data_IF_894692428749
#
_entry.id   IF_894692428749
#
_cell.length_a   1.000
_cell.length_b   1.000
_cell.length_c   1.000
_cell.angle_alpha   90.00
_cell.angle_beta   90.00
_cell.angle_gamma   90.00
#
_symmetry.space_group_name_H-M   'P 1'
#
loop_
_entity.id
_entity.type
_entity.pdbx_description
1 polymer ?
#
# COMPACT_ATOMS: atom_id res chain seq x y z
N UNK A 1 4.99 56.12 39.11
CA UNK A 1 4.02 55.32 39.40
C UNK A 1 2.95 54.76 38.35
N UNK A 2 3.38 54.06 37.75
CA UNK A 2 1.79 52.90 36.82
C UNK A 2 2.48 51.78 36.78
N UNK A 3 2.08 50.63 37.68
CA UNK A 3 2.65 48.82 37.56
C UNK A 3 2.09 48.59 36.46
N UNK A 4 2.95 47.58 35.47
CA UNK A 4 2.67 46.70 34.48
C UNK A 4 2.30 45.46 34.99
N UNK A 5 0.94 45.31 34.86
CA UNK A 5 0.29 43.81 34.82
C UNK A 5 1.04 43.16 33.61
N UNK A 6 1.59 41.65 34.07
CA UNK A 6 2.15 40.86 33.27
C UNK A 6 0.57 40.29 32.97
N UNK A 7 0.29 39.76 31.96
CA UNK A 7 -0.70 38.86 31.44
C UNK A 7 -0.45 37.29 31.13
N UNK A 8 -0.35 36.41 32.41
CA UNK A 8 0.07 35.16 31.86
C UNK A 8 -1.23 34.64 31.35
N UNK A 9 -1.25 34.55 30.03
CA UNK A 9 -1.92 33.65 29.45
C UNK A 9 -1.76 32.27 29.54
N UNK A 10 -2.65 31.68 30.55
CA UNK A 10 -2.20 30.03 30.57
C UNK A 10 -3.09 29.25 29.54
N UNK A 11 -2.00 28.91 28.49
CA UNK A 11 -2.43 27.59 27.51
C UNK A 11 -3.31 26.70 27.99
N UNK A 12 -4.57 26.80 28.55
CA UNK A 12 -5.13 24.92 29.20
C UNK A 12 -5.37 24.48 27.83
N UNK A 13 -4.25 23.36 28.18
CA UNK A 13 -4.65 22.53 27.06
C UNK A 13 -5.78 21.56 27.20
N UNK A 14 -6.71 21.50 26.70
CA UNK A 14 -7.70 20.77 26.79
C UNK A 14 -7.63 19.17 25.82
N UNK A 15 -7.37 18.68 27.48
CA UNK A 15 -6.80 17.20 26.80
C UNK A 15 -8.83 16.45 25.79
N UNK A 16 -8.35 16.48 24.64
CA UNK A 16 -9.20 15.61 23.83
C UNK A 16 -8.82 14.33 24.37
N UNK A 17 -9.85 13.53 25.39
CA UNK A 17 -9.79 12.39 25.39
C UNK A 17 -10.66 11.39 24.26
N UNK A 18 -9.75 11.10 23.59
CA UNK A 18 -9.55 9.93 22.20
C UNK A 18 -10.18 9.14 22.70
N UNK A 19 -11.37 8.61 23.22
CA UNK A 19 -12.12 7.53 23.76
C UNK A 19 -12.31 6.28 22.17
N UNK A 20 -10.81 6.00 22.04
CA UNK A 20 -10.93 5.25 20.57
C UNK A 20 -11.67 3.72 21.21
N UNK A 21 -12.71 3.72 19.97
CA UNK A 21 -13.58 2.53 20.31
C UNK A 21 -12.93 1.37 19.44
N UNK A 22 -12.00 0.91 20.75
CA UNK A 22 -11.35 -1.12 20.62
C UNK A 22 -12.91 -1.75 21.29
N UNK A 23 -13.16 -2.37 19.84
CA UNK A 23 -13.98 -4.19 20.54
C UNK A 23 -13.19 -4.31 22.04
N UNK A 24 -14.22 -4.66 22.88
CA UNK A 24 -13.95 -4.58 24.11
C UNK A 24 -12.98 -6.06 24.11
N UNK A 25 -11.60 -6.39 23.86
CA UNK A 25 -11.03 -7.45 24.31
C UNK A 25 -10.28 -7.08 26.24
N UNK A 26 -10.39 -8.05 26.76
CA UNK A 26 -10.02 -8.23 28.03
C UNK A 26 -8.72 -8.01 28.01
N UNK A 27 -8.17 -6.12 28.91
CA UNK A 27 -7.38 -5.78 28.57
C UNK A 27 -5.92 -6.67 29.29
N UNK A 28 -6.20 -7.94 30.27
CA UNK A 28 -4.67 -7.81 31.15
C UNK A 28 -4.28 -9.33 30.84
N UNK A 29 -3.74 -9.06 29.21
CA UNK A 29 -2.61 -10.44 28.65
C UNK A 29 -2.46 -10.36 27.65
N UNK A 30 -2.90 -9.71 26.78
CA UNK A 30 -3.15 -9.21 24.89
C UNK A 30 -1.60 -8.74 24.77
N UNK A 31 -1.02 -9.85 23.70
CA UNK A 31 0.89 -9.55 23.58
C UNK A 31 0.36 -9.43 22.71
N UNK A 32 1.24 -7.88 22.35
CA UNK A 32 1.25 -7.30 20.84
C UNK A 32 2.70 -6.90 20.08
N UNK A 33 2.94 -7.70 18.90
CA UNK A 33 4.22 -7.44 18.37
C UNK A 33 3.64 -5.64 17.66
N UNK A 34 4.31 -4.52 17.91
CA UNK A 34 4.06 -3.81 17.15
C UNK A 34 5.94 -3.29 15.77
N UNK A 35 5.51 -3.71 14.50
CA UNK A 35 6.33 -3.12 13.59
C UNK A 35 6.32 -1.96 13.08
N UNK A 36 7.65 -1.62 13.69
CA UNK A 36 8.15 0.02 13.08
C UNK A 36 9.41 -0.32 12.52
N UNK A 37 9.42 1.25 11.64
CA UNK A 37 10.46 1.34 10.48
C UNK A 37 10.70 2.87 10.50
N UNK A 38 10.77 3.27 11.75
CA UNK A 38 11.83 4.33 11.96
C UNK A 38 10.59 5.87 11.51
N UNK A 39 9.60 5.68 11.07
CA UNK A 39 8.62 6.88 10.36
C UNK A 39 7.63 7.31 11.51
N UNK A 40 7.39 8.26 11.20
CA UNK A 40 6.70 9.06 12.49
C UNK A 40 4.95 8.08 12.53
N UNK A 41 4.75 7.66 11.87
CA UNK A 41 3.06 6.93 11.77
C UNK A 41 3.60 5.77 12.70
N UNK A 42 4.71 4.76 12.31
CA UNK A 42 5.09 3.77 13.38
C UNK A 42 5.64 4.12 15.00
N UNK A 43 5.76 5.25 14.74
CA UNK A 43 6.63 5.41 16.02
C UNK A 43 5.18 5.61 17.04
N UNK A 44 3.92 6.60 16.58
CA UNK A 44 2.93 6.75 17.21
C UNK A 44 2.37 6.03 17.51
N UNK A 45 1.79 4.75 16.58
CA UNK A 45 1.44 3.23 17.10
C UNK A 45 2.16 3.29 18.15
N UNK A 46 3.39 3.16 19.13
CA UNK A 46 3.89 2.47 19.69
C UNK A 46 3.20 3.86 21.14
N UNK A 47 3.27 4.79 20.66
CA UNK A 47 3.00 6.05 21.94
C UNK A 47 1.70 5.48 22.34
N UNK A 48 0.45 5.16 21.24
CA UNK A 48 -0.87 4.84 21.42
C UNK A 48 -0.80 3.83 21.87
N UNK A 49 -0.27 2.68 21.64
CA UNK A 49 -0.49 1.31 22.36
C UNK A 49 -0.38 1.84 24.01
N UNK A 50 1.24 2.27 24.19
CA UNK A 50 1.07 2.75 25.47
C UNK A 50 0.27 3.40 26.26
N UNK A 51 -0.22 4.35 25.67
CA UNK A 51 -1.31 5.19 26.15
C UNK A 51 -2.48 4.02 26.63
N UNK A 52 -2.58 3.32 26.27
CA UNK A 52 -3.93 2.13 26.09
C UNK A 52 -3.56 1.17 27.42
N UNK A 53 -2.16 1.38 27.84
CA UNK A 53 -2.14 0.65 28.82
C UNK A 53 -1.12 -0.55 27.91
N UNK A 54 -1.08 -0.93 27.07
CA UNK A 54 -0.01 -2.24 26.27
C UNK A 54 0.93 -1.79 26.49
N UNK A 55 1.98 -3.37 26.36
CA UNK A 55 2.95 -3.26 26.30
C UNK A 55 3.81 -4.12 25.06
N UNK A 56 4.00 -3.66 24.13
CA UNK A 56 4.34 -4.13 22.89
C UNK A 56 5.99 -4.04 23.13
N UNK A 57 5.92 -5.97 21.97
CA UNK A 57 7.28 -5.41 21.44
C UNK A 57 7.51 -4.79 20.38
N UNK A 58 8.67 -4.47 20.41
CA UNK A 58 9.00 -3.30 18.90
C UNK A 58 9.77 -4.30 18.11
N UNK A 59 9.70 -4.60 16.63
CA UNK A 59 9.96 -5.37 15.64
C UNK A 59 10.59 -4.29 14.14
N UNK A 60 12.10 -4.25 14.30
CA UNK A 60 12.29 -3.76 12.66
C UNK A 60 12.87 -4.81 11.95
N UNK A 61 11.90 -5.18 10.69
CA UNK A 61 12.00 -5.96 9.56
C UNK A 61 13.37 -5.22 8.77
N UNK A 62 13.89 -6.00 8.82
CA UNK A 62 15.65 -5.62 7.93
C UNK A 62 15.22 -6.33 6.18
N UNK A 63 14.80 -5.87 5.41
CA UNK A 63 14.99 -6.47 4.18
C UNK A 63 15.30 -4.86 2.79
N UNK A 64 16.36 -4.15 3.46
CA UNK A 64 17.33 -3.38 2.22
C UNK A 64 18.42 -4.62 1.84
N UNK A 65 18.88 -3.77 0.48
CA UNK A 65 19.79 -3.85 -0.09
C UNK A 65 21.34 -4.11 0.11
N UNK A 66 21.39 -4.07 1.25
CA UNK A 66 22.71 -3.27 1.92
C UNK A 66 23.70 -4.17 1.93
N UNK A 67 24.05 -5.63 1.43
CA UNK A 67 24.74 -6.36 1.13
C UNK A 67 25.23 -6.94 -0.90
N UNK A 68 24.43 -5.93 -1.29
CA UNK A 68 24.54 -5.77 -2.82
C UNK A 68 24.99 -4.48 -3.47
N UNK A 69 26.32 -4.73 -3.87
CA UNK A 69 26.86 -3.84 -4.70
C UNK A 69 26.53 -2.74 -5.47
N UNK A 70 26.57 -1.41 -4.64
CA UNK A 70 25.90 -0.14 -5.62
C UNK A 70 24.92 0.30 -5.05
N UNK A 71 24.35 -0.48 -3.54
CA UNK A 71 23.19 -0.09 -2.37
C UNK A 71 23.69 0.66 -1.25
N UNK A 72 24.61 1.08 -1.09
CA UNK A 72 25.26 1.40 -0.02
C UNK A 72 24.68 2.56 0.79
N UNK A 73 23.39 3.46 0.07
CA UNK A 73 22.70 4.19 1.05
C UNK A 73 21.12 3.91 0.90
N UNK A 74 21.07 2.90 1.91
CA UNK A 74 20.03 2.36 3.09
C UNK A 74 19.92 3.28 3.76
N UNK A 75 18.85 3.87 4.30
CA UNK A 75 18.56 4.85 5.26
C UNK A 75 18.21 3.72 7.05
N UNK A 76 18.89 2.35 6.50
CA UNK A 76 18.14 1.29 7.64
C UNK A 76 18.96 1.74 8.94
N UNK A 77 19.90 2.31 9.22
CA UNK A 77 20.92 2.48 10.51
C UNK A 77 19.91 3.66 10.90
N UNK A 78 19.69 5.13 10.26
CA UNK A 78 18.67 5.94 10.98
C UNK A 78 17.55 5.37 11.88
N UNK A 79 16.94 4.07 11.11
CA UNK A 79 15.37 3.98 10.83
C UNK A 79 15.53 2.75 12.19
N UNK A 80 16.98 2.06 12.36
CA UNK A 80 16.75 0.97 13.32
C UNK A 80 17.61 2.23 14.80
N UNK A 81 18.30 3.30 14.67
CA UNK A 81 18.54 4.27 16.08
C UNK A 81 16.92 4.70 16.48
N UNK A 82 16.35 5.34 15.71
CA UNK A 82 14.94 5.50 15.70
C UNK A 82 14.07 4.31 16.61
N UNK A 83 14.12 4.09 16.25
CA UNK A 83 13.24 2.45 16.46
C UNK A 83 14.07 2.39 17.81
N UNK A 84 15.13 2.06 17.96
CA UNK A 84 15.71 1.31 19.10
C UNK A 84 15.75 2.93 20.69
N UNK A 85 15.58 4.02 20.40
CA UNK A 85 15.11 4.82 20.58
C UNK A 85 13.78 5.05 21.58
N UNK A 86 12.58 4.67 20.42
CA UNK A 86 11.69 4.67 20.99
C UNK A 86 11.32 3.33 21.53
N UNK A 87 12.03 2.04 21.34
CA UNK A 87 12.13 1.38 22.75
C UNK A 87 12.46 1.27 24.12
N UNK A 88 13.68 2.16 24.44
CA UNK A 88 13.94 2.58 24.96
C UNK A 88 13.19 3.54 26.20
N UNK A 89 12.69 4.85 25.32
CA UNK A 89 12.04 5.63 25.84
C UNK A 89 10.47 4.98 26.11
N UNK A 90 10.24 3.55 25.88
CA UNK A 90 8.85 3.47 26.10
C UNK A 90 9.18 2.38 27.16
N UNK A 91 10.05 1.47 27.56
CA UNK A 91 11.04 0.40 28.10
C UNK A 91 10.40 -0.94 27.42
N UNK A 92 10.02 -0.58 26.07
CA UNK A 92 9.43 -2.13 25.31
C UNK A 92 11.15 -2.86 24.87
N UNK A 93 10.64 -4.46 24.67
CA UNK A 93 11.76 -5.30 24.22
C UNK A 93 11.58 -4.87 23.09
N UNK A 94 13.13 -5.06 22.41
CA UNK A 94 13.04 -4.46 20.61
C UNK A 94 14.24 -5.56 20.15
N UNK A 95 13.89 -5.57 18.44
CA UNK A 95 14.75 -6.84 18.16
C UNK A 95 14.23 -6.57 16.25
N UNK A 96 15.50 -6.52 16.32
CA UNK A 96 15.77 -7.00 14.60
C UNK A 96 15.85 -8.10 14.55
N UNK A 97 14.32 -8.22 12.99
CA UNK A 97 14.41 -9.47 12.10
C UNK A 97 14.44 -9.10 10.76
N UNK A 98 15.92 -9.72 10.40
CA UNK A 98 16.33 -9.94 8.81
C UNK A 98 15.44 -10.61 7.85
N UNK A 99 14.31 -10.36 7.34
CA UNK A 99 14.19 -11.03 6.20
C UNK A 99 14.36 -10.74 4.65
N UNK A 100 15.67 -10.35 4.50
CA UNK A 100 16.52 -10.01 3.32
C UNK A 100 15.80 -11.07 1.87
N UNK A 101 16.06 -12.78 2.41
CA UNK A 101 16.44 -13.43 1.71
C UNK A 101 14.86 -13.53 1.24
N UNK A 102 13.81 -13.58 2.09
CA UNK A 102 12.50 -13.47 2.41
C UNK A 102 11.54 -12.90 1.33
N UNK A 103 12.48 -11.97 1.36
CA UNK A 103 11.88 -10.27 0.74
C UNK A 103 12.47 -10.54 -0.69
N UNK A 104 13.75 -10.50 -0.78
CA UNK A 104 14.07 -11.17 -2.53
C UNK A 104 13.17 -12.22 -3.04
N UNK A 105 13.34 -13.69 -2.48
CA UNK A 105 12.75 -14.48 -3.04
C UNK A 105 11.16 -14.37 -3.64
N UNK A 106 10.56 -13.55 -2.42
CA UNK A 106 9.03 -13.02 -2.85
C UNK A 106 8.89 -12.14 -3.49
N UNK A 107 9.40 -11.26 -3.24
CA UNK A 107 8.65 -9.49 -3.70
C UNK A 107 9.51 -9.17 -4.97
N UNK A 108 11.02 -9.30 -4.63
CA UNK A 108 12.04 -8.91 -6.00
C UNK A 108 11.83 -9.68 -6.74
N UNK A 109 11.99 -10.95 -6.94
CA UNK A 109 11.59 -11.71 -8.09
C UNK A 109 9.69 -11.52 -8.68
N UNK A 110 8.86 -11.59 -7.86
CA UNK A 110 7.98 -11.32 -8.52
C UNK A 110 7.60 -10.23 -9.42
N UNK A 111 8.38 -8.86 -8.76
CA UNK A 111 8.49 -7.75 -9.25
C UNK A 111 9.10 -7.89 -10.64
N UNK A 112 10.47 -8.39 -10.86
CA UNK A 112 11.22 -8.81 -11.87
C UNK A 112 10.31 -9.54 -13.24
N UNK A 113 9.79 -10.86 -12.43
CA UNK A 113 9.14 -11.18 -13.35
C UNK A 113 7.51 -11.00 -13.67
N UNK A 114 6.88 -10.12 -13.07
CA UNK A 114 5.82 -9.52 -13.70
C UNK A 114 6.23 -8.53 -15.08
N UNK A 115 7.32 -7.28 -14.50
CA UNK A 115 7.73 -6.65 -15.30
C UNK A 115 8.29 -7.34 -17.08
N UNK A 116 9.38 -8.72 -16.66
CA UNK A 116 9.32 -9.08 -17.95
C UNK A 116 8.53 -9.71 -18.80
N UNK A 117 7.11 -10.40 -17.94
CA UNK A 117 6.13 -10.49 -18.67
C UNK A 117 5.02 -9.34 -19.08
N UNK A 118 5.27 -8.06 -18.98
CA UNK A 118 4.66 -6.81 -19.67
C UNK A 118 3.59 -6.61 -18.46
N UNK A 119 3.77 -7.39 -17.51
CA UNK A 119 2.49 -6.80 -16.23
C UNK A 119 3.31 -5.77 -15.13
N UNK A 120 2.56 -4.87 -14.45
CA UNK A 120 2.55 -3.58 -13.73
C UNK A 120 2.69 -4.55 -12.55
N UNK A 121 3.54 -4.56 -11.74
CA UNK A 121 3.47 -5.23 -10.03
C UNK A 121 3.35 -4.62 -9.35
N UNK A 122 2.57 -4.68 -8.21
CA UNK A 122 2.13 -3.77 -7.07
C UNK A 122 3.30 -4.60 -6.10
N UNK A 123 4.47 -4.65 -5.65
CA UNK A 123 5.76 -4.84 -5.33
C UNK A 123 5.18 -4.85 -3.49
N UNK A 124 4.41 -3.17 -3.13
CA UNK A 124 4.14 -2.49 -1.64
C UNK A 124 2.85 -4.03 -1.02
N UNK A 125 2.38 -4.49 -2.35
CA UNK A 125 0.80 -5.39 -1.32
C UNK A 125 1.44 -6.68 -1.18
N UNK A 126 2.28 -7.08 -1.95
CA UNK A 126 3.19 -8.46 -2.16
C UNK A 126 4.17 -8.10 -0.74
N UNK A 127 4.90 -7.10 -0.37
CA UNK A 127 5.35 -6.58 0.44
C UNK A 127 4.56 -7.01 1.80
N UNK A 128 3.48 -6.58 2.03
CA UNK A 128 2.31 -6.52 2.97
C UNK A 128 2.09 -8.05 3.42
N UNK A 129 1.83 -8.89 2.21
CA UNK A 129 1.17 -10.16 2.47
C UNK A 129 2.21 -11.34 2.61
N UNK A 130 3.22 -11.06 1.95
CA UNK A 130 4.18 -12.27 1.55
C UNK A 130 5.39 -12.15 3.11
N UNK A 131 5.63 -10.78 3.38
CA UNK A 131 7.08 -10.16 4.70
C UNK A 131 6.51 -9.85 5.85
N UNK A 132 5.57 -8.97 5.46
CA UNK A 132 5.17 -8.18 7.30
C UNK A 132 4.32 -8.92 7.94
N UNK A 133 2.95 -9.58 6.85
CA UNK A 133 1.77 -10.82 7.58
C UNK A 133 2.27 -12.26 7.35
N UNK A 134 3.14 -12.71 6.46
CA UNK A 134 3.81 -14.07 5.99
C UNK A 134 4.84 -14.37 6.85
N UNK A 135 6.37 -13.87 6.16
CA UNK A 135 7.65 -14.17 6.45
C UNK A 135 7.52 -13.98 7.81
N UNK A 136 7.37 -12.84 8.55
CA UNK A 136 7.14 -11.93 10.11
C UNK A 136 6.33 -12.83 10.62
N UNK A 137 5.37 -13.30 10.61
CA UNK A 137 4.27 -13.56 11.14
C UNK A 137 4.41 -15.54 11.45
N UNK A 138 5.32 -15.94 10.59
CA UNK A 138 5.76 -17.41 10.36
C UNK A 138 6.89 -17.32 11.64
N UNK A 139 7.83 -16.56 11.73
CA UNK A 139 9.03 -16.52 12.45
C UNK A 139 8.76 -15.63 13.96
N UNK A 140 8.50 -14.82 13.82
CA UNK A 140 7.68 -14.22 15.64
C UNK A 140 6.90 -13.61 15.89
N UNK A 141 5.92 -13.58 14.77
CA UNK A 141 4.47 -12.94 15.01
C UNK A 141 3.47 -14.28 15.68
N UNK A 142 3.81 -15.07 15.41
CA UNK A 142 3.23 -16.54 16.04
C UNK A 142 2.75 -16.26 17.51
N UNK A 143 3.97 -15.93 17.93
CA UNK A 143 3.74 -16.24 19.61
C UNK A 143 3.26 -14.96 20.16
N UNK A 144 2.98 -14.15 19.29
CA UNK A 144 1.77 -12.82 19.59
C UNK A 144 0.43 -13.00 19.51
N UNK A 145 -0.46 -12.54 19.84
CA UNK A 145 -1.87 -12.25 20.00
C UNK A 145 -2.27 -11.35 18.80
N UNK A 146 -1.48 -10.16 18.25
CA UNK A 146 -1.78 -9.06 17.79
C UNK A 146 -0.06 -8.87 17.04
N UNK A 147 -0.96 -8.11 15.70
CA UNK A 147 0.49 -7.52 14.99
C UNK A 147 -0.20 -6.11 14.73
N UNK A 148 0.68 -5.32 15.15
CA UNK A 148 0.31 -3.16 15.24
C UNK A 148 1.05 -2.69 14.44
N UNK A 149 0.56 -2.14 13.44
CA UNK A 149 1.06 -1.24 12.65
C UNK A 149 1.20 0.00 11.87
N UNK A 150 2.11 0.63 11.28
CA UNK A 150 1.07 2.33 11.05
C UNK A 150 0.30 2.24 9.65
N UNK A 151 -0.25 1.48 9.41
CA UNK A 151 -1.06 1.44 8.31
C UNK A 151 -2.09 2.27 8.42
N UNK A 152 -2.40 3.57 7.54
CA UNK A 152 -3.47 4.02 7.18
C UNK A 152 -5.36 2.79 7.22
N UNK A 153 -5.23 2.15 7.77
CA UNK A 153 -6.64 1.04 7.54
C UNK A 153 -7.07 0.92 8.93
N UNK A 154 -8.81 0.44 9.24
CA UNK A 154 -9.13 -0.06 9.82
C UNK A 154 -9.68 -1.57 9.61
N UNK A 155 -9.89 -1.95 10.80
CA UNK A 155 -10.83 -3.51 11.22
C UNK A 155 -11.91 -3.39 11.87
N UNK A 156 -13.28 -3.47 11.00
CA UNK A 156 -14.67 -3.92 11.82
C UNK A 156 -14.94 -5.38 11.66
N UNK A 157 -16.33 -5.29 12.36
CA UNK A 157 -16.81 -6.76 12.31
C UNK A 157 -18.43 -6.85 11.55
N UNK A 158 -18.31 -7.54 10.58
CA UNK A 158 -19.51 -7.00 10.17
C UNK A 158 -20.28 -8.93 9.78
N UNK A 159 -21.43 -8.90 10.08
CA UNK A 159 -21.61 -10.38 10.09
C UNK A 159 -20.66 -11.76 10.57
N UNK A 160 -20.70 -11.59 11.83
CA UNK A 160 -19.42 -12.43 12.94
C UNK A 160 -17.87 -12.61 12.15
N UNK A 161 -17.79 -11.63 11.57
CA UNK A 161 -16.15 -12.13 10.50
C UNK A 161 -15.59 -10.35 10.65
N UNK A 162 -14.17 -10.58 10.77
CA UNK A 162 -13.59 -9.39 10.78
C UNK A 162 -13.07 -9.50 9.33
N UNK A 163 -13.45 -8.18 9.23
CA UNK A 163 -13.09 -7.06 7.66
C UNK A 163 -12.04 -6.17 7.84
N UNK A 164 -10.86 -6.03 6.55
CA UNK A 164 -10.35 -4.65 6.50
C UNK A 164 -11.31 -3.58 6.35
N UNK A 165 -11.20 -2.72 7.05
CA UNK A 165 -12.08 -1.66 6.67
C UNK A 165 -11.14 0.13 6.35
N UNK A 166 -11.60 0.86 5.80
CA UNK A 166 -11.34 2.08 5.30
C UNK A 166 -11.07 3.08 6.76
N UNK A 167 -9.56 3.90 6.46
CA UNK A 167 -9.42 4.59 7.49
C UNK A 167 -9.73 5.94 7.42
N UNK A 168 -9.71 6.87 8.27
CA UNK A 168 -10.36 7.78 8.54
C UNK A 168 -9.61 8.76 8.10
N UNK A 169 -8.58 8.87 7.47
CA UNK A 169 -7.99 10.17 6.03
C UNK A 169 -8.32 8.98 5.16
N UNK A 170 -9.03 9.86 4.03
CA UNK A 170 -9.10 9.14 2.78
C UNK A 170 -8.02 9.43 1.81
N UNK A 171 -6.79 10.17 2.59
CA UNK A 171 -5.53 10.64 1.37
C UNK A 171 -4.82 9.66 1.93
N UNK A 172 -4.60 9.15 2.89
CA UNK A 172 -3.85 8.35 3.55
C UNK A 172 -4.20 6.60 3.32
N UNK A 173 -5.54 6.82 3.11
CA UNK A 173 -6.12 4.99 2.87
C UNK A 173 -4.93 4.10 2.64
N UNK A 174 -4.54 3.18 3.17
CA UNK A 174 -3.82 1.99 2.40
C UNK A 174 -4.28 0.60 2.54
N UNK A 175 -5.63 0.62 2.40
CA UNK A 175 -6.62 -0.84 1.82
C UNK A 175 -6.25 -1.17 0.91
N UNK A 176 -5.84 -0.40 0.01
CA UNK A 176 -5.73 -1.28 -1.13
C UNK A 176 -3.99 -1.77 -1.28
N UNK A 177 -3.49 -1.35 -0.65
CA UNK A 177 -2.07 -2.19 -0.73
C UNK A 177 -1.87 -3.55 0.31
N UNK A 178 -3.09 -3.38 1.33
CA UNK A 178 -3.78 -4.20 1.81
C UNK A 178 -4.35 -5.42 1.11
N UNK A 179 -4.99 -5.32 0.39
CA UNK A 179 -6.20 -6.12 -0.21
C UNK A 179 -5.82 -7.28 -0.46
N UNK A 180 -4.35 -7.60 -0.72
CA UNK A 180 -3.89 -8.94 -0.63
C UNK A 180 -3.26 -9.84 0.47
N UNK A 181 -4.06 -9.36 1.70
CA UNK A 181 -4.29 -10.05 2.81
C UNK A 181 -5.03 -11.29 2.69
N UNK A 182 -5.17 -12.05 3.57
CA UNK A 182 -6.84 -13.08 3.90
C UNK A 182 -6.95 -12.86 4.88
N UNK A 183 -8.03 -13.63 5.39
CA UNK A 183 -8.66 -13.74 6.88
C UNK A 183 -7.69 -14.05 8.17
N UNK A 184 -7.02 -14.92 8.07
CA UNK A 184 -6.15 -14.91 9.42
C UNK A 184 -5.28 -14.33 9.40
N UNK A 185 -4.17 -13.37 8.03
CA UNK A 185 -3.47 -12.58 8.69
C UNK A 185 -4.58 -11.12 8.97
N UNK A 186 -5.32 -10.40 8.22
CA UNK A 186 -6.57 -9.50 8.90
C UNK A 186 -6.82 -9.39 9.95
N UNK A 187 -7.22 -10.93 10.84
CA UNK A 187 -8.17 -10.92 12.24
C UNK A 187 -7.04 -10.88 13.50
N UNK A 188 -5.59 -10.93 12.76
CA UNK A 188 -4.68 -10.42 13.45
C UNK A 188 -4.07 -9.27 13.57
N UNK A 189 -4.22 -8.07 12.83
CA UNK A 189 -3.99 -6.80 12.49
C UNK A 189 -4.73 -6.09 13.83
N UNK A 190 -3.76 -4.77 13.75
CA UNK A 190 -4.27 -3.62 14.53
C UNK A 190 -3.68 -2.54 13.99
N UNK A 191 -4.37 -1.93 13.48
CA UNK A 191 -4.29 -0.38 13.19
C UNK A 191 -4.85 0.99 14.43
N UNK A 192 -3.77 1.03 15.04
CA UNK A 192 -3.44 2.01 16.23
C UNK A 192 -4.06 3.52 15.67
N UNK A 193 -3.63 4.03 14.44
CA UNK A 193 -3.61 5.31 13.81
C UNK A 193 -5.01 5.48 12.88
N UNK A 194 -5.82 4.26 12.46
CA UNK A 194 -6.39 4.01 11.03
C UNK A 194 -7.32 4.89 11.54
N UNK A 195 -7.96 5.58 13.01
CA UNK A 195 -9.05 6.21 12.81
C UNK A 195 -8.57 7.64 12.97
N UNK A 196 -7.27 8.29 12.64
CA UNK A 196 -6.26 9.73 13.06
C UNK A 196 -6.48 9.98 11.97
N UNK A 197 -6.47 11.04 11.33
CA UNK A 197 -5.95 12.20 9.94
C UNK A 197 -4.41 12.13 10.80
N UNK A 198 -3.63 12.48 8.92
CA UNK A 198 -2.57 12.45 9.15
C UNK A 198 -1.78 13.81 9.94
N UNK A 199 -2.95 14.83 10.35
CA UNK A 199 -2.38 15.87 10.73
C UNK A 199 -2.32 15.18 12.28
N UNK A 200 -3.22 14.69 13.18
CA UNK A 200 -3.38 14.42 14.01
C UNK A 200 -2.15 13.35 14.81
N UNK A 201 -1.69 13.17 13.47
CA UNK A 201 -0.57 11.35 13.58
C UNK A 201 0.73 12.53 14.25
N UNK A 202 0.43 13.34 13.22
CA UNK A 202 1.92 14.24 13.89
C UNK A 202 1.62 15.18 14.47
N UNK A 203 0.55 16.17 15.19
CA UNK A 203 0.68 16.27 16.14
C UNK A 203 0.74 15.43 17.88
N UNK A 204 0.39 14.62 17.71
CA UNK A 204 0.74 13.01 18.74
C UNK A 204 2.64 13.17 18.34
N UNK A 205 2.70 13.07 17.62
CA UNK A 205 4.16 12.79 17.49
C UNK A 205 4.80 13.90 18.31
N UNK A 206 4.58 15.30 17.73
CA UNK A 206 5.36 16.40 18.54
C UNK A 206 4.99 16.78 20.09
N UNK A 207 3.65 16.45 20.69
CA UNK A 207 3.46 16.16 21.63
C UNK A 207 4.19 15.70 22.46
N UNK A 208 4.09 13.71 22.40
CA UNK A 208 4.85 13.39 22.74
C UNK A 208 6.44 13.09 22.40
N UNK A 209 7.03 14.20 21.61
CA UNK A 209 8.53 14.54 21.66
C UNK A 209 9.31 12.95 21.06
N UNK A 210 8.57 12.73 19.86
CA UNK A 210 9.15 11.74 19.02
C UNK A 210 10.02 12.50 18.19
N UNK A 211 11.48 11.33 17.67
CA UNK A 211 12.61 11.78 17.04
C UNK A 211 12.07 11.73 15.66
N UNK A 212 11.25 10.94 15.34
CA UNK A 212 10.19 11.11 13.76
C UNK A 212 9.52 12.25 13.44
N UNK A 213 9.05 13.19 14.44
CA UNK A 213 7.91 13.77 13.92
C UNK A 213 8.00 14.76 13.33
N UNK A 214 9.33 15.37 12.83
CA UNK A 214 9.84 15.97 11.67
C UNK A 214 10.07 15.67 10.11
N UNK A 215 10.28 13.72 10.59
CA UNK A 215 10.44 13.01 9.06
C UNK A 215 9.30 13.05 7.96
N UNK A 216 10.14 13.67 7.07
CA UNK A 216 8.94 13.29 5.86
C UNK A 216 8.46 11.69 5.67
N UNK A 217 7.29 11.74 4.93
CA UNK A 217 6.93 10.48 4.70
C UNK A 217 7.51 9.60 3.60
N UNK A 218 7.80 8.34 3.45
CA UNK A 218 8.55 7.60 2.34
C UNK A 218 7.83 7.67 1.35
N UNK A 219 8.65 7.65 0.39
CA UNK A 219 7.84 7.94 -1.11
C UNK A 219 8.67 6.98 -1.75
N UNK A 220 7.89 6.62 -2.65
CA UNK A 220 8.17 5.32 -3.37
C UNK A 220 8.34 3.77 -3.03
N UNK A 221 9.11 2.85 -3.90
CA UNK A 221 8.61 1.11 -3.31
C UNK A 221 9.46 0.98 -1.72
N UNK A 222 9.71 0.46 -0.75
CA UNK A 222 10.05 0.81 0.28
C UNK A 222 11.30 -0.09 0.23
N UNK A 223 11.71 -1.07 -0.33
CA UNK A 223 12.82 -2.05 -0.59
C UNK A 223 13.94 -1.01 -1.46
N UNK A 224 13.54 0.07 -2.09
CA UNK A 224 14.30 0.43 -2.76
C UNK A 224 15.28 1.93 -2.29
N UNK A 225 14.32 2.28 -0.99
CA UNK A 225 15.18 3.62 -0.64
C UNK A 225 15.25 4.72 -1.57
N UNK A 226 16.70 5.30 -1.77
CA UNK A 226 17.11 5.86 -2.53
C UNK A 226 16.59 5.83 -4.14
N UNK A 227 16.83 4.53 -4.44
CA UNK A 227 17.17 3.60 -6.09
C UNK A 227 15.88 4.21 -6.65
N UNK A 228 16.47 4.54 -7.89
CA UNK A 228 15.40 4.75 -8.68
C UNK A 228 14.63 3.32 -9.64
N UNK A 229 13.28 3.47 -9.29
CA UNK A 229 12.90 1.84 -9.91
C UNK A 229 13.66 1.62 -11.20
N UNK A 230 13.78 2.50 -12.73
CA UNK A 230 14.27 2.29 -13.71
C UNK A 230 15.66 1.86 -13.30
N UNK A 231 16.27 2.44 -12.82
CA UNK A 231 17.55 1.74 -12.47
C UNK A 231 17.71 0.24 -12.03
N UNK A 232 16.85 -0.10 -11.03
CA UNK A 232 16.56 -1.60 -10.50
C UNK A 232 16.23 -2.47 -11.50
N UNK A 233 15.28 -1.53 -12.11
CA UNK A 233 14.71 -2.66 -13.32
C UNK A 233 15.71 -2.94 -14.52
N UNK A 234 16.63 -2.10 -14.72
CA UNK A 234 18.05 -1.93 -15.78
C UNK A 234 18.90 -3.03 -15.35
N UNK A 235 18.92 -3.27 -13.72
CA UNK A 235 20.47 -3.94 -13.58
C UNK A 235 19.95 -5.70 -13.78
N UNK A 236 18.27 -5.89 -13.94
CA UNK A 236 18.00 -7.33 -13.58
C UNK A 236 17.84 -7.48 -15.25
N UNK A 237 16.48 -6.69 -16.07
CA UNK A 237 16.63 -6.95 -17.13
C UNK A 237 17.99 -6.34 -18.48
N UNK A 238 18.33 -5.57 -18.08
CA UNK A 238 19.17 -4.56 -19.02
C UNK A 238 18.18 -3.60 -20.56
N UNK A 239 18.94 -3.33 -21.03
CA UNK A 239 18.35 -2.28 -22.14
C UNK A 239 18.07 -3.21 -23.33
N UNK A 240 17.19 -2.90 -24.00
CA UNK A 240 16.63 -3.49 -25.14
C UNK A 240 15.91 -2.33 -25.62
N UNK A 241 16.69 -1.96 -27.18
CA UNK A 241 15.95 -0.74 -27.85
C UNK A 241 14.91 -1.59 -28.84
N UNK A 242 13.77 -0.64 -28.62
CA UNK A 242 12.11 -1.04 -29.28
C UNK A 242 11.80 0.20 -29.94
N UNK A 243 10.77 -0.20 -30.57
CA UNK A 243 10.37 1.24 -31.73
C UNK A 243 8.94 1.54 -30.44
N UNK A 244 8.64 2.80 -30.58
CA UNK A 244 7.25 3.58 -30.58
C UNK A 244 6.54 3.91 -31.79
N UNK A 245 5.35 3.79 -31.12
CA UNK A 245 4.66 3.40 -32.36
C UNK A 245 3.09 4.08 -32.54
N UNK A 246 2.85 5.21 -32.89
CA UNK A 246 1.24 5.82 -32.96
C UNK A 246 0.43 4.78 -33.37
N UNK A 247 -0.49 4.59 -32.43
CA UNK A 247 -1.39 3.34 -32.31
C UNK A 247 -2.39 3.93 -33.66
N UNK A 248 -2.62 4.84 -33.86
CA UNK A 248 -3.60 5.29 -34.99
C UNK A 248 -2.95 5.38 -36.34
N UNK A 249 -2.10 5.48 -36.60
CA UNK A 249 -1.54 5.62 -37.64
C UNK A 249 -0.54 4.58 -38.11
N UNK A 250 0.19 4.19 -37.49
CA UNK A 250 1.00 2.87 -37.32
C UNK A 250 2.61 3.64 -37.61
N UNK A 251 2.63 4.81 -37.30
CA UNK A 251 3.52 5.56 -37.67
C UNK A 251 5.22 5.42 -36.25
N UNK A 252 5.92 5.27 -36.86
CA UNK A 252 7.29 5.10 -35.93
C UNK A 252 7.51 6.59 -35.48
N UNK A 253 7.68 6.87 -34.17
CA UNK A 253 7.69 8.36 -33.62
C UNK A 253 9.02 8.12 -32.68
N UNK A 254 9.80 6.76 -32.22
CA UNK A 254 10.69 7.36 -31.88
C UNK A 254 11.15 6.04 -31.50
N UNK A 255 12.02 5.77 -30.27
CA UNK A 255 12.62 4.43 -29.51
C UNK A 255 12.51 4.36 -28.10
N UNK A 256 12.58 3.55 -27.38
CA UNK A 256 12.87 3.10 -26.28
C UNK A 256 13.63 1.90 -26.12
N UNK A 257 14.25 2.29 -24.73
CA UNK A 257 15.54 1.19 -24.08
C UNK A 257 14.73 -0.26 -23.55
N UNK A 258 13.50 -0.50 -23.61
CA UNK A 258 12.68 -1.86 -23.07
C UNK A 258 11.43 -1.59 -22.69
N UNK A 259 10.48 -2.28 -22.95
CA UNK A 259 8.97 -2.08 -23.01
C UNK A 259 8.76 -2.49 -21.25
N UNK A 260 9.31 -2.84 -20.32
CA UNK A 260 9.81 -3.02 -19.25
C UNK A 260 9.86 -1.71 -17.80
N UNK A 261 10.04 -0.33 -18.93
CA UNK A 261 10.33 0.76 -18.64
C UNK A 261 9.35 1.82 -18.53
N UNK A 262 8.14 1.06 -18.71
CA UNK A 262 6.74 1.69 -19.71
C UNK A 262 5.99 0.69 -18.58
N UNK A 263 5.00 1.89 -18.00
CA UNK A 263 3.43 1.11 -17.55
C UNK A 263 2.25 2.03 -18.77
N UNK A 264 1.16 1.00 -19.06
CA UNK A 264 -0.03 1.98 -19.28
C UNK A 264 -0.85 2.69 -18.93
N UNK A 265 -0.69 3.89 -19.58
CA UNK A 265 -0.96 5.27 -18.90
C UNK A 265 -0.14 6.14 -18.70
N UNK A 266 1.18 5.84 -18.92
CA UNK A 266 2.65 6.90 -18.58
C UNK A 266 2.37 8.13 -19.90
N UNK A 267 3.04 8.83 -19.16
CA UNK A 267 3.44 9.98 -19.89
C UNK A 267 4.83 10.50 -20.47
N UNK A 268 5.28 10.12 -18.75
CA UNK A 268 6.87 10.59 -18.50
C UNK A 268 7.83 9.90 -19.43
N UNK A 269 9.08 10.10 -19.72
CA UNK A 269 10.25 8.91 -20.27
C UNK A 269 9.91 8.72 -21.75
N UNK A 270 9.27 9.35 -22.44
CA UNK A 270 8.60 9.16 -23.82
C UNK A 270 9.94 9.92 -24.63
N UNK A 271 10.29 11.24 -24.43
CA UNK A 271 11.13 11.69 -25.19
C UNK A 271 10.86 11.90 -26.04
N UNK A 272 8.97 11.80 -26.41
CA UNK A 272 8.46 12.38 -27.87
C UNK A 272 8.29 14.10 -27.86
N UNK A 273 8.65 14.42 -29.23
CA UNK A 273 8.47 15.78 -29.53
C UNK A 273 6.51 15.80 -29.64
N UNK A 274 5.81 16.96 -30.09
CA UNK A 274 4.26 17.04 -30.36
C UNK A 274 3.13 16.46 -29.34
N UNK A 275 3.77 15.98 -28.12
CA UNK A 275 3.07 15.32 -27.44
C UNK A 275 2.12 16.39 -26.60
N UNK A 276 1.10 15.83 -25.79
CA UNK A 276 1.37 14.79 -25.05
C UNK A 276 1.35 13.38 -25.52
N UNK A 277 2.30 12.30 -25.14
CA UNK A 277 1.79 10.95 -25.53
C UNK A 277 1.08 10.34 -24.77
N UNK A 278 0.98 9.60 -24.47
CA UNK A 278 0.57 8.17 -23.69
C UNK A 278 0.34 7.16 -23.98
N UNK A 279 1.38 6.00 -23.48
CA UNK A 279 1.87 4.73 -23.41
C UNK A 279 -0.13 3.85 -23.15
N UNK A 280 -0.43 2.87 -24.44
CA UNK A 280 -1.92 2.69 -24.48
C UNK A 280 -1.70 1.12 -24.73
N UNK A 281 -0.42 0.68 -24.98
CA UNK A 281 -0.43 -0.82 -25.88
C UNK A 281 1.46 -1.34 -25.46
N UNK A 282 1.35 -2.19 -24.76
CA UNK A 282 2.93 -2.82 -25.05
C UNK A 282 2.77 -3.98 -26.17
N UNK A 283 3.45 -4.52 -26.97
CA UNK A 283 3.81 -5.55 -27.45
C UNK A 283 4.84 -6.37 -27.04
N UNK A 284 5.12 -7.11 -26.22
CA UNK A 284 6.62 -7.83 -25.23
C UNK A 284 7.26 -8.49 -26.61
N UNK A 285 6.64 -9.51 -27.24
CA UNK A 285 7.27 -10.24 -28.43
C UNK A 285 8.17 -9.59 -29.37
N UNK A 286 7.66 -8.69 -29.84
CA UNK A 286 8.32 -7.17 -30.76
C UNK A 286 8.82 -6.38 -30.51
N UNK A 287 8.89 -6.27 -29.02
CA UNK A 287 9.58 -4.81 -28.00
C UNK A 287 8.77 -3.85 -28.49
N UNK A 288 7.52 -3.84 -29.06
CA UNK A 288 6.81 -2.24 -29.34
C UNK A 288 6.17 -2.06 -28.03
N UNK A 289 6.29 -0.32 -27.79
CA UNK A 289 5.35 0.71 -27.31
C UNK A 289 4.18 1.31 -28.70
N UNK A 290 2.72 1.30 -28.04
CA UNK A 290 2.54 2.22 -28.92
C UNK A 290 1.74 3.18 -27.98
N UNK A 291 1.43 4.44 -29.17
CA UNK A 291 1.41 5.67 -27.79
C UNK A 291 0.14 6.21 -28.72
N UNK A 292 -0.98 6.99 -28.00
CA UNK A 292 -1.59 7.80 -28.37
C UNK A 292 -1.35 9.20 -27.96
N UNK A 293 -1.75 10.09 -29.16
CA UNK A 293 -1.37 11.21 -28.47
C UNK A 293 -2.70 12.15 -28.16
N UNK A 294 -2.79 13.46 -27.43
CA UNK A 294 -3.56 14.05 -26.81
C UNK A 294 -3.72 13.86 -25.46
N UNK A 295 -4.55 14.90 -24.20
CA UNK A 295 -4.61 14.42 -22.66
C UNK A 295 -5.71 13.76 -22.89
N UNK A 296 -6.83 13.12 -23.24
CA UNK A 296 -7.49 12.22 -22.88
C UNK A 296 -7.48 11.55 -24.12
N UNK A 297 -6.45 9.78 -24.87
CA UNK A 297 -6.82 9.39 -25.65
C UNK A 297 -7.63 8.64 -25.36
N UNK A 298 -8.72 8.26 -25.86
CA UNK A 298 -10.05 7.12 -26.43
C UNK A 298 -9.27 5.81 -25.45
N UNK A 299 -8.20 5.40 -26.26
CA UNK A 299 -7.17 4.22 -26.05
C UNK A 299 -7.36 4.05 -24.63
N UNK A 300 -6.44 4.66 -23.87
CA UNK A 300 -6.25 4.71 -22.27
C UNK A 300 -7.27 4.67 -21.51
N UNK A 301 -8.91 4.68 -22.05
CA UNK A 301 -10.14 4.65 -20.62
C UNK A 301 -10.79 3.70 -21.26
N UNK A 302 -11.09 2.82 -20.11
CA UNK A 302 -12.07 1.26 -20.45
C UNK A 302 -12.86 1.41 -19.24
N UNK A 303 -13.49 0.59 -19.00
CA UNK A 303 -15.14 0.46 -18.23
C UNK A 303 -15.13 -1.05 -17.90
N UNK A 304 -14.75 -2.15 -18.23
CA UNK A 304 -14.31 -3.75 -18.12
C UNK A 304 -13.02 -4.02 -17.50
N UNK A 305 -12.94 -4.84 -16.43
CA UNK A 305 -11.68 -4.77 -15.65
C UNK A 305 -12.15 -6.33 -15.33
N UNK A 306 -11.30 -7.28 -16.35
CA UNK A 306 -11.24 -8.56 -15.62
C UNK A 306 -10.38 -9.06 -14.71
N UNK A 307 -10.97 -10.20 -13.76
CA UNK A 307 -10.01 -10.20 -12.92
C UNK A 307 -9.60 -11.76 -12.76
N UNK A 308 -8.55 -12.26 -12.60
CA UNK A 308 -8.00 -13.40 -12.05
C UNK A 308 -7.64 -13.53 -10.63
N UNK A 309 -7.81 -14.58 -10.26
CA UNK A 309 -6.99 -14.88 -8.79
C UNK A 309 -7.66 -14.50 -7.73
N UNK A 310 -9.47 -13.91 -7.83
CA UNK A 310 -10.24 -13.15 -7.54
C UNK A 310 -10.77 -14.27 -6.29
N UNK A 311 -10.46 -13.23 -5.16
CA UNK A 311 -11.35 -13.97 -3.59
C UNK A 311 -11.71 -12.88 -2.92
N UNK A 312 -12.49 -13.76 -2.19
CA UNK A 312 -13.29 -12.57 -0.67
C UNK A 312 -11.96 -12.77 0.02
N UNK A 313 -11.82 -11.74 1.05
CA UNK A 313 -10.45 -11.34 1.91
C UNK A 313 -10.57 -11.64 3.67
N UNK A 314 -12.12 -11.89 3.70
CA UNK A 314 -12.88 -12.30 5.14
C UNK A 314 -13.83 -13.35 4.86
N UNK A 315 -15.06 -13.29 4.76
CA UNK A 315 -16.39 -13.37 4.65
C UNK A 315 -16.43 -13.61 3.20
N UNK A 316 -17.08 -14.99 2.57
CA UNK A 316 -18.27 -14.51 1.32
C UNK A 316 -19.19 -13.45 1.55
N UNK A 317 -19.66 -12.99 1.58
CA UNK A 317 -21.18 -11.99 1.81
C UNK A 317 -21.86 -11.90 0.24
N UNK A 318 -21.29 -12.50 -0.97
CA UNK A 318 -21.64 -12.11 -2.22
C UNK A 318 -21.89 -13.61 -3.41
N UNK A 319 -21.08 -14.30 -2.69
CA UNK A 319 -21.00 -15.78 -3.35
C UNK A 319 -22.54 -15.90 -3.71
N UNK A 320 -23.26 -16.01 -2.99
CA UNK A 320 -24.32 -17.19 -3.41
C UNK A 320 -25.22 -16.15 -4.84
N UNK A 321 -25.26 -14.71 -4.64
CA UNK A 321 -25.90 -13.72 -5.60
C UNK A 321 -25.03 -13.86 -6.48
N UNK A 322 -23.92 -13.77 -7.10
CA UNK A 322 -22.65 -13.75 -7.44
C UNK A 322 -23.26 -15.38 -8.93
N UNK A 323 -23.29 -16.64 -7.91
CA UNK A 323 -23.57 -17.83 -8.19
C UNK A 323 -24.44 -18.01 -9.15
N UNK A 324 -25.61 -17.04 -8.84
CA UNK A 324 -27.16 -16.54 -9.45
C UNK A 324 -27.03 -16.03 -10.32
N UNK A 325 -26.51 -15.10 -10.70
CA UNK A 325 -25.82 -14.95 -12.41
C UNK A 325 -26.14 -13.03 -12.06
N UNK A 326 -26.73 -12.41 -10.40
CA UNK A 326 -26.57 -11.15 -10.05
C UNK A 326 -25.50 -10.34 -10.08
N UNK A 327 -25.64 -9.43 -10.54
CA UNK A 327 -24.59 -8.05 -10.71
C UNK A 327 -24.76 -7.24 -9.05
N UNK A 328 -23.16 -7.18 -8.38
CA UNK A 328 -23.42 -6.30 -7.18
C UNK A 328 -23.06 -4.83 -7.49
N UNK A 329 -23.59 -3.96 -6.75
CA UNK A 329 -23.22 -2.63 -6.47
C UNK A 329 -21.36 -2.58 -6.17
N UNK A 330 -20.84 -2.00 -6.49
CA UNK A 330 -19.24 -1.95 -5.24
C UNK A 330 -18.59 -0.38 -5.74
N UNK A 331 -17.93 -0.20 -4.49
CA UNK A 331 -16.64 0.53 -4.20
C UNK A 331 -15.58 -0.40 -4.98
N UNK A 332 -14.63 0.62 -5.77
CA UNK A 332 -13.25 0.01 -6.02
C UNK A 332 -11.92 0.38 -6.51
N UNK A 333 -11.25 0.60 -6.01
CA UNK A 333 -9.79 0.95 -6.53
C UNK A 333 -8.90 0.05 -7.13
N UNK A 334 -8.20 0.23 -8.92
CA UNK A 334 -7.33 -0.47 -9.70
C UNK A 334 -6.11 0.33 -9.05
N UNK A 335 -6.07 1.76 -8.17
CA UNK A 335 -4.44 1.73 -8.38
C UNK A 335 -4.49 2.62 -6.68
N UNK A 336 -3.48 3.53 -6.43
CA UNK A 336 -3.98 3.80 -4.98
C UNK A 336 -4.07 5.45 -5.20
N UNK A 337 -5.45 5.70 -5.30
CA UNK A 337 -5.43 7.09 -5.12
C UNK A 337 -6.74 7.18 -4.47
N UNK A 338 -7.27 8.50 -4.06
CA UNK A 338 -8.54 8.81 -2.92
C UNK A 338 -9.55 8.45 -2.97
N UNK A 339 -9.73 8.56 -4.44
CA UNK A 339 -10.80 8.40 -4.81
C UNK A 339 -11.26 7.27 -5.06
N UNK A 340 -12.71 7.00 -4.94
CA UNK A 340 -13.20 5.53 -5.66
C UNK A 340 -13.91 5.63 -6.60
N UNK A 341 -13.84 4.55 -7.87
CA UNK A 341 -14.76 4.28 -8.39
C UNK A 341 -16.24 3.34 -7.96
N UNK A 342 -16.96 4.03 -9.11
CA UNK A 342 -18.33 2.95 -8.81
C UNK A 342 -18.71 2.07 -10.15
N UNK A 343 -19.09 0.76 -9.55
CA UNK A 343 -19.36 -0.15 -10.57
C UNK A 343 -20.13 -1.11 -10.60
N UNK A 344 -19.94 -2.39 -10.93
CA UNK A 344 -20.60 -3.70 -11.04
C UNK A 344 -19.95 -4.77 -10.76
N UNK A 345 -19.73 -5.43 -10.04
CA UNK A 345 -19.26 -6.38 -10.20
C UNK A 345 -20.03 -7.73 -10.18
N UNK A 346 -19.88 -8.75 -11.17
CA UNK A 346 -20.49 -9.65 -12.02
C UNK A 346 -19.37 -11.25 -12.21
N UNK A 347 -20.59 -12.44 -11.97
CA UNK A 347 -19.34 -13.77 -12.55
C UNK A 347 -19.48 -13.58 -14.19
N UNK A 348 -18.24 -14.32 -14.02
CA UNK A 348 -17.97 -14.45 -15.91
C UNK A 348 -17.70 -16.37 -15.61
N UNK A 349 -17.45 -16.72 -17.16
CA UNK A 349 -17.40 -18.17 -17.35
C UNK A 349 -15.88 -17.81 -17.23
N UNK A 350 -15.22 -17.43 -16.99
CA UNK A 350 -13.11 -17.41 -16.89
C UNK A 350 -13.01 -16.41 -15.84
N UNK A 351 -13.72 -16.16 -14.88
CA UNK A 351 -13.37 -15.49 -13.34
C UNK A 351 -14.77 -14.40 -13.15
N UNK A 352 -14.35 -13.57 -12.81
CA UNK A 352 -15.00 -12.10 -12.58
C UNK A 352 -14.86 -10.72 -13.14
N UNK A 353 -15.78 -10.22 -13.36
CA UNK A 353 -15.91 -8.52 -14.24
C UNK A 353 -15.88 -7.59 -13.18
N UNK A 354 -15.62 -6.71 -13.45
CA UNK A 354 -15.90 -5.23 -12.64
C UNK A 354 -16.09 -4.25 -14.13
N UNK A 355 -17.72 -3.98 -14.11
CA UNK A 355 -17.96 -2.78 -15.14
C UNK A 355 -18.45 -1.61 -14.42
N UNK A 356 -17.28 -0.77 -14.79
CA UNK A 356 -17.38 0.41 -14.37
C UNK A 356 -18.55 1.55 -14.77
N UNK A 357 -19.16 2.12 -13.95
CA UNK A 357 -19.97 2.98 -14.80
C UNK A 357 -19.54 4.26 -15.30
N UNK A 358 -18.22 4.74 -14.63
CA UNK A 358 -17.71 5.51 -15.89
C UNK A 358 -16.08 4.93 -16.51
N UNK A 359 -15.95 5.74 -17.49
CA UNK A 359 -14.80 5.15 -18.46
C UNK A 359 -13.68 5.52 -17.74
N UNK A 360 -12.46 4.49 -17.21
CA UNK A 360 -11.66 4.95 -16.10
C UNK A 360 -9.60 4.86 -16.43
N UNK A 361 -8.75 5.50 -16.75
CA UNK A 361 -7.80 5.55 -17.13
C UNK A 361 -7.00 4.89 -16.66
N UNK A 362 -5.89 3.84 -17.45
CA UNK A 362 -4.83 3.19 -16.66
C UNK A 362 -5.41 2.00 -15.87
N UNK A 363 -6.63 1.49 -16.61
CA UNK A 363 -6.56 -0.34 -16.49
C UNK A 363 -4.97 -1.09 -16.92
N UNK A 364 -4.31 -1.51 -16.10
CA UNK A 364 -3.19 -1.96 -16.24
C UNK A 364 -3.44 -3.67 -15.57
N UNK A 365 -2.93 -4.45 -16.35
CA UNK A 365 -3.02 -6.06 -15.95
C UNK A 365 -1.53 -6.21 -15.31
N UNK A 366 -1.74 -7.18 -14.01
CA UNK A 366 -0.79 -7.23 -12.98
C UNK A 366 -1.29 -6.06 -11.69
N UNK A 367 -1.87 -5.56 -11.73
CA UNK A 367 -1.85 -4.40 -10.60
C UNK A 367 -3.58 -5.34 -10.09
N UNK A 368 -3.59 -4.77 -9.05
CA UNK A 368 -4.56 -5.58 -7.95
C UNK A 368 -6.09 -4.38 -8.28
N UNK A 369 -7.33 -5.10 -8.34
CA UNK A 369 -8.47 -4.23 -8.00
C UNK A 369 -8.85 -4.59 -6.53
N UNK A 370 -8.96 -3.37 -5.97
CA UNK A 370 -9.63 -3.82 -4.67
C UNK A 370 -11.06 -3.25 -4.62
N UNK A 371 -11.60 -3.95 -3.73
CA UNK A 371 -12.89 -4.22 -4.19
C UNK A 371 -13.52 -3.99 -2.45
N UNK A 372 -14.49 -3.18 -2.58
CA UNK A 372 -15.22 -2.51 -1.21
C UNK A 372 -16.45 -2.60 -1.91
N UNK A 373 -17.46 -2.59 -0.33
CA UNK A 373 -19.05 -2.97 -0.74
C UNK A 373 -19.11 -1.45 -1.26
N UNK A 374 -20.92 -1.22 -1.23
CA UNK A 374 -21.41 0.33 -1.51
C UNK A 374 -21.05 1.13 -1.13
N UNK A 375 -21.07 1.27 0.69
CA UNK A 375 -20.66 2.36 1.13
C UNK A 375 -19.25 2.65 1.15
N UNK A 376 -17.93 2.23 0.46
CA UNK A 376 -16.39 2.43 0.90
C UNK A 376 -15.99 2.24 2.10
N UNK A 377 -16.66 1.43 2.83
CA UNK A 377 -15.97 1.26 4.31
C UNK A 377 -15.38 -0.17 4.45
N UNK A 378 -16.08 -1.47 3.73
CA UNK A 378 -15.23 -2.62 3.66
C UNK A 378 -14.79 -3.47 2.86
N UNK A 379 -13.38 -3.67 2.76
CA UNK A 379 -13.21 -4.40 1.63
C UNK A 379 -13.30 -5.91 1.65
N UNK A 380 -13.87 -6.20 0.53
CA UNK A 380 -14.75 -7.41 0.62
C UNK A 380 -14.00 -8.32 0.14
N UNK A 381 -13.34 -7.75 -1.62
CA UNK A 381 -12.71 -8.86 -2.27
C UNK A 381 -11.63 -8.08 -2.87
N UNK A 382 -10.67 -9.01 -3.52
CA UNK A 382 -9.73 -8.65 -4.45
C UNK A 382 -9.43 -9.89 -5.93
N UNK A 383 -8.58 -8.95 -6.61
CA UNK A 383 -8.11 -9.26 -7.59
C UNK A 383 -7.40 -9.34 -8.73
N UNK A 384 -6.29 -9.82 -9.26
CA UNK A 384 -5.55 -9.47 -10.41
C UNK A 384 -6.28 -8.74 -11.60
N UNK A 385 -6.23 -7.68 -12.16
CA UNK A 385 -6.78 -7.33 -13.45
C UNK A 385 -6.03 -8.11 -14.40
N UNK A 386 -6.77 -8.42 -15.61
CA UNK A 386 -6.13 -9.24 -16.64
C UNK A 386 -6.86 -8.29 -17.99
N UNK A 387 -5.90 -8.47 -18.63
CA UNK A 387 -6.54 -7.81 -20.22
C UNK A 387 -6.87 -8.76 -20.93
#
# INVERSE_FOLDING_TARGET
>A
MSEAVAANTHYSISYIHYSVFITHYSKTNMTIAALVSGGVDSSVVVHLLKEQGYDPAIFYIRIGMEDEEGYIDCPAEEDIEITSYIARKYGCRFEEVNLHKEYWENVVSYTIDSVRRGLTPNPDSMCNKLIKFGAFEQRCGKDFDRIATGHYATTDTFDGAAFLATAKDPIKDQTDFLSQLNFKQISKLMFPIGHLMKSEVRDIAHAAHLPSADRKDSQGICFLGKINYNDFIRRYLGEKEGKIVELETGKILGTHRGYWFHTIGQRKGLFLSGGPWFVVKKDIEENVLYVSQGYDPAAQYGNEIDLAGFYFLSKDIWGERLDRGESIDVKFKIRHTPEFNQGHLSRTPDGYRILSDSRIQGIAAGQYATIYDNDAHLVVASGMITL
#
